data_IF_497309760566
#
_entry.id   IF_497309760566
#
_cell.length_a   1.000
_cell.length_b   1.000
_cell.length_c   1.000
_cell.angle_alpha   90.00
_cell.angle_beta   90.00
_cell.angle_gamma   90.00
#
_symmetry.space_group_name_H-M   'P 1'
#
loop_
_entity.id
_entity.type
_entity.pdbx_description
1 polymer ?
#
# COMPACT_ATOMS: atom_id res chain seq x y z
N UNK A 1 -24.74 14.30 6.17
CA UNK A 1 -24.87 13.38 4.84
C UNK A 1 -23.39 12.39 5.87
N UNK A 2 -24.05 11.65 6.49
CA UNK A 2 -23.08 10.13 6.86
C UNK A 2 -22.65 9.75 5.44
N UNK A 3 -21.70 9.62 5.42
CA UNK A 3 -20.60 8.95 4.49
C UNK A 3 -20.54 8.01 4.62
N UNK A 4 -21.77 6.91 3.70
CA UNK A 4 -21.49 5.43 4.32
C UNK A 4 -19.75 5.30 3.98
N UNK A 5 -19.59 4.66 5.10
CA UNK A 5 -18.26 4.04 4.90
C UNK A 5 -17.98 2.90 4.06
N UNK A 6 -17.87 2.28 3.04
CA UNK A 6 -18.21 1.59 1.87
C UNK A 6 -16.86 0.84 2.08
N UNK A 7 -16.74 -0.34 2.15
CA UNK A 7 -15.43 -0.99 1.98
C UNK A 7 -15.47 -1.35 0.88
N UNK A 8 -15.85 -1.10 -0.41
CA UNK A 8 -15.38 -0.75 -1.53
C UNK A 8 -15.02 0.71 -2.45
N UNK A 9 -15.37 1.27 -1.79
CA UNK A 9 -14.56 3.02 -2.31
C UNK A 9 -13.52 2.76 -1.24
N UNK A 10 -13.47 2.48 -0.31
CA UNK A 10 -11.79 2.09 0.73
C UNK A 10 -10.95 1.28 -0.08
N UNK A 11 -10.94 0.34 -0.77
CA UNK A 11 -10.37 -0.75 -1.53
C UNK A 11 -9.82 0.34 -2.39
N UNK A 12 -10.69 0.75 -3.36
CA UNK A 12 -10.35 1.65 -4.84
C UNK A 12 -9.43 2.99 -4.51
N UNK A 13 -9.86 3.16 -2.91
CA UNK A 13 -8.71 4.46 -2.69
C UNK A 13 -7.52 3.91 -2.04
N UNK A 14 -7.49 2.61 -1.73
CA UNK A 14 -6.17 2.45 -1.00
C UNK A 14 -5.28 1.96 -2.01
N UNK A 15 -6.49 1.02 -2.97
CA UNK A 15 -5.43 0.34 -4.55
C UNK A 15 -4.86 1.92 -5.59
N UNK A 16 -6.04 2.81 -5.66
CA UNK A 16 -4.85 4.09 -6.28
C UNK A 16 -3.99 4.94 -5.44
N UNK A 17 -3.34 4.52 -4.06
CA UNK A 17 -2.38 5.34 -3.61
C UNK A 17 -1.43 3.82 -3.76
N UNK A 18 -1.51 2.91 -3.40
CA UNK A 18 -0.11 1.61 -4.07
C UNK A 18 0.39 2.01 -5.25
N UNK A 19 -0.83 2.21 -6.13
CA UNK A 19 -0.56 2.44 -7.82
C UNK A 19 0.45 3.69 -7.87
N UNK A 20 0.31 4.83 -7.08
CA UNK A 20 0.87 6.27 -7.49
C UNK A 20 2.30 5.98 -6.44
N UNK A 21 2.16 5.26 -6.01
CA UNK A 21 3.60 4.96 -5.06
C UNK A 21 4.62 3.86 -6.47
N UNK A 22 4.03 2.99 -6.73
CA UNK A 22 4.46 1.74 -7.58
C UNK A 22 4.77 2.40 -8.90
N UNK A 23 3.78 3.35 -9.50
CA UNK A 23 4.30 4.50 -10.76
C UNK A 23 5.68 5.06 -10.70
N UNK A 24 5.58 5.75 -9.46
CA UNK A 24 6.45 6.84 -9.20
C UNK A 24 7.77 6.48 -8.81
N UNK A 25 7.65 5.50 -7.83
CA UNK A 25 9.08 4.67 -7.39
C UNK A 25 9.62 3.44 -8.19
N UNK A 26 8.57 3.02 -8.80
CA UNK A 26 8.82 1.61 -9.88
C UNK A 26 8.65 0.45 -8.95
N UNK A 27 8.01 0.23 -7.81
CA UNK A 27 8.60 -0.59 -6.77
C UNK A 27 7.65 -2.22 -7.60
N UNK A 28 8.22 -2.90 -6.62
CA UNK A 28 7.98 -4.36 -7.11
C UNK A 28 7.44 -4.76 -5.71
N UNK A 29 6.34 -5.39 -5.93
CA UNK A 29 5.44 -6.34 -5.09
C UNK A 29 6.30 -7.56 -4.61
N UNK A 30 7.10 -8.13 -5.39
CA UNK A 30 7.49 -9.34 -5.10
C UNK A 30 8.71 -9.33 -4.67
N UNK A 31 9.67 -8.22 -4.33
CA UNK A 31 11.12 -7.49 -4.93
C UNK A 31 11.43 -7.13 -3.07
N UNK A 32 10.96 -7.60 -1.97
CA UNK A 32 10.81 -6.97 -1.46
C UNK A 32 11.66 -5.52 -1.07
N UNK A 33 12.19 -5.67 0.50
CA UNK A 33 13.11 -4.70 0.83
C UNK A 33 14.04 -4.52 -0.04
N UNK A 34 14.42 -5.58 -1.02
CA UNK A 34 15.85 -5.48 -2.48
C UNK A 34 15.61 -4.29 -3.24
N UNK A 35 14.89 -3.74 -2.97
CA UNK A 35 14.35 -2.83 -3.89
C UNK A 35 15.17 -1.34 -3.64
N UNK A 36 15.26 -1.47 -2.15
CA UNK A 36 15.56 -0.46 -1.40
C UNK A 36 17.15 -0.04 -1.80
N UNK A 37 17.23 -0.68 -2.61
CA UNK A 37 19.12 -0.84 -3.00
C UNK A 37 19.53 -0.19 -4.37
N UNK A 38 21.01 0.70 -4.84
CA UNK A 38 21.32 1.78 -5.64
C UNK A 38 20.40 2.28 -5.98
N UNK A 39 19.36 2.67 -6.81
CA UNK A 39 18.34 4.17 -7.09
C UNK A 39 17.44 4.30 -5.83
N UNK A 40 17.06 3.74 -5.67
CA UNK A 40 16.27 3.14 -4.27
C UNK A 40 16.73 3.46 -2.53
N UNK A 41 18.46 3.61 -2.67
CA UNK A 41 19.02 3.46 -2.14
C UNK A 41 18.71 5.13 -1.06
N UNK A 42 17.51 5.67 -0.28
CA UNK A 42 17.45 6.60 0.08
C UNK A 42 16.23 6.95 0.89
N UNK A 43 16.33 7.51 2.23
CA UNK A 43 15.32 7.46 2.80
C UNK A 43 14.10 7.73 2.43
N UNK A 44 13.35 8.84 1.49
CA UNK A 44 12.35 8.86 0.77
C UNK A 44 12.15 7.60 0.16
N UNK A 45 12.72 6.86 -0.59
CA UNK A 45 12.14 5.63 -0.98
C UNK A 45 11.84 4.93 0.13
N UNK A 46 12.58 4.50 1.31
CA UNK A 46 12.48 3.91 1.97
C UNK A 46 11.05 3.88 2.73
N UNK A 47 10.84 4.92 2.77
CA UNK A 47 9.37 5.78 3.53
C UNK A 47 8.24 5.33 2.59
N UNK A 48 7.92 5.88 1.79
CA UNK A 48 7.70 5.47 0.33
C UNK A 48 7.33 3.89 0.24
N UNK A 49 8.34 3.26 0.11
CA UNK A 49 8.32 1.72 0.54
C UNK A 49 7.18 1.12 1.57
N UNK A 50 7.18 1.68 2.87
CA UNK A 50 6.61 1.75 3.81
C UNK A 50 5.38 1.43 3.82
N UNK A 51 5.19 3.10 3.38
CA UNK A 51 3.50 3.26 2.58
C UNK A 51 3.50 2.11 1.81
N UNK A 52 3.69 2.10 0.78
CA UNK A 52 3.44 1.03 -0.42
C UNK A 52 2.91 -0.29 0.24
N UNK A 53 3.90 -0.99 1.17
CA UNK A 53 3.71 -2.56 1.75
C UNK A 53 2.61 -2.46 2.66
N UNK A 54 1.95 -1.13 3.47
CA UNK A 54 0.86 -0.79 4.63
C UNK A 54 -0.40 -1.02 3.47
N UNK A 55 -0.30 -0.26 2.73
CA UNK A 55 -1.62 -0.31 1.64
C UNK A 55 -1.94 -1.65 0.98
N UNK A 56 -1.07 -2.35 0.80
CA UNK A 56 -1.20 -4.17 0.33
C UNK A 56 -1.46 -4.74 1.31
N UNK A 57 -1.14 -4.25 2.92
CA UNK A 57 -1.69 -4.79 3.98
C UNK A 57 -2.67 -4.67 4.39
N UNK A 58 -3.38 -3.30 4.05
CA UNK A 58 -4.57 -2.65 4.20
C UNK A 58 -5.61 -3.78 3.70
N UNK A 59 -5.32 -3.63 2.19
CA UNK A 59 -6.41 -4.41 1.26
C UNK A 59 -6.34 -6.14 1.76
N UNK A 60 -5.53 -6.14 1.59
CA UNK A 60 -5.49 -7.54 2.49
C UNK A 60 -6.26 -8.19 3.55
N UNK A 61 -5.69 -7.28 4.66
CA UNK A 61 -6.89 -7.21 6.17
C UNK A 61 -8.35 -6.88 5.61
N UNK A 62 -8.50 -6.17 4.71
CA UNK A 62 -10.22 -5.60 4.80
C UNK A 62 -10.49 -6.45 4.07
N UNK A 63 -9.75 -6.87 2.98
CA UNK A 63 -10.43 -8.31 2.30
C UNK A 63 -10.85 -9.80 3.07
N UNK A 64 -9.74 -9.85 3.38
CA UNK A 64 -9.97 -10.93 4.15
C UNK A 64 -10.84 -11.16 5.79
N UNK A 65 -11.15 -9.82 6.11
CA UNK A 65 -11.85 -9.52 7.08
C UNK A 65 -11.41 -9.78 8.65
N UNK A 66 -9.83 -10.12 8.64
CA UNK A 66 -8.95 -9.94 9.91
C UNK A 66 -8.71 -8.78 10.50
N UNK A 67 -9.02 -7.32 10.01
CA UNK A 67 -8.94 -6.53 10.66
C UNK A 67 -9.58 -6.07 12.49
N UNK A 68 -11.07 -7.16 12.00
CA UNK A 68 -11.75 -7.25 13.19
C UNK A 68 -11.60 -8.94 13.97
N UNK A 69 -11.44 -9.66 13.32
CA UNK A 69 -10.66 -10.95 14.55
C UNK A 69 -9.65 -10.61 15.47
N UNK A 70 -9.60 -9.96 16.68
CA UNK A 70 -8.96 -9.68 18.21
C UNK A 70 -10.39 -10.33 19.01
#
# INVERSE_FOLDING_TARGET
MTDRFSKPNLLAALERRADELKKQYGFDENNGTAQLKGKLDNQDAAVAYGKFRLYHDLIQQLDDGSLLRR
#
